data_IF_720407971326
#
_entry.id   IF_720407971326
#
_cell.length_a   1.000
_cell.length_b   1.000
_cell.length_c   1.000
_cell.angle_alpha   90.00
_cell.angle_beta   90.00
_cell.angle_gamma   90.00
#
_symmetry.space_group_name_H-M   'P 1'
#
loop_
_entity.id
_entity.type
_entity.pdbx_description
1 polymer ?
#
# COMPACT_ATOMS: atom_id res chain seq x y z
N UNK A 1 9.75 -4.90 -22.00
CA UNK A 1 10.55 -5.78 -21.39
C UNK A 1 10.05 -4.46 -20.34
N UNK A 2 9.03 -5.27 -19.62
CA UNK A 2 7.92 -4.51 -18.44
C UNK A 2 8.50 -5.16 -16.94
N UNK A 3 8.74 -4.04 -16.30
CA UNK A 3 8.70 -4.42 -14.97
C UNK A 3 7.09 -3.87 -13.70
N UNK A 4 6.64 -4.73 -12.92
CA UNK A 4 5.87 -4.24 -12.46
C UNK A 4 5.76 -4.35 -10.68
N UNK A 5 6.09 -3.15 -10.15
CA UNK A 5 6.21 -3.03 -8.58
C UNK A 5 4.88 -3.13 -7.67
N UNK A 6 5.08 -4.18 -7.29
CA UNK A 6 3.78 -4.43 -6.52
C UNK A 6 3.85 -3.91 -5.01
N UNK A 7 5.00 -3.30 -4.66
CA UNK A 7 5.03 -2.97 -3.42
C UNK A 7 3.85 -2.33 -2.73
N UNK A 8 2.94 -1.84 -3.54
CA UNK A 8 1.74 -1.10 -2.95
C UNK A 8 0.40 -1.50 -3.35
N UNK A 9 0.65 -2.94 -3.57
CA UNK A 9 -0.48 -3.23 -4.47
C UNK A 9 -0.34 -5.01 -4.24
N UNK A 10 0.45 -5.45 -3.98
CA UNK A 10 0.19 -7.09 -3.34
C UNK A 10 -0.25 -6.86 -2.59
N UNK A 11 -1.09 -8.29 -2.20
CA UNK A 11 -2.34 -8.87 -0.65
C UNK A 11 -3.52 -8.16 -1.12
N UNK A 12 -4.27 -7.21 -2.30
CA UNK A 12 -5.19 -6.52 -2.26
C UNK A 12 -5.65 -5.84 -3.14
N UNK A 13 -4.65 -5.92 -4.43
CA UNK A 13 -5.38 -5.23 -5.78
C UNK A 13 -5.35 -6.82 -6.69
N UNK A 14 -6.24 -6.81 -7.12
CA UNK A 14 -6.68 -8.34 -8.22
C UNK A 14 -7.61 -8.84 -7.49
N UNK A 15 -8.34 -10.13 -7.76
CA UNK A 15 -9.54 -10.68 -7.93
C UNK A 15 -8.38 -11.53 -6.84
N UNK A 16 -7.13 -11.82 -6.65
CA UNK A 16 -6.78 -13.09 -5.90
C UNK A 16 -5.40 -12.24 -5.09
N UNK A 17 -5.42 -10.63 -5.32
CA UNK A 17 -4.81 -10.00 -4.08
C UNK A 17 -3.15 -9.96 -4.84
N UNK A 18 -2.83 -10.60 -6.09
CA UNK A 18 -1.58 -10.35 -6.96
C UNK A 18 -0.67 -9.12 -7.18
N UNK A 19 -1.53 -7.82 -7.43
CA UNK A 19 -1.54 -6.66 -8.02
C UNK A 19 -2.15 -6.15 -8.49
N UNK A 20 -1.65 -4.82 -9.16
CA UNK A 20 -2.18 -3.81 -10.30
C UNK A 20 -2.38 -4.34 -11.42
N UNK A 21 -0.75 -5.26 -11.86
CA UNK A 21 -1.18 -6.14 -12.89
C UNK A 21 -2.02 -7.70 -13.74
N UNK A 22 -2.31 -7.80 -11.86
CA UNK A 22 -3.63 -9.21 -12.27
C UNK A 22 -5.20 -8.05 -11.85
N UNK A 23 -5.11 -7.20 -11.57
CA UNK A 23 -6.27 -6.32 -12.11
C UNK A 23 -6.55 -5.24 -13.28
N UNK A 24 -5.19 -5.17 -13.85
CA UNK A 24 -5.07 -5.12 -14.94
C UNK A 24 -5.25 -5.88 -16.29
N UNK A 25 -5.14 -7.59 -16.17
CA UNK A 25 -5.45 -8.28 -17.01
C UNK A 25 -3.78 -8.70 -17.70
N UNK A 26 -3.01 -7.70 -17.05
CA UNK A 26 -1.56 -8.10 -17.76
C UNK A 26 -0.57 -8.71 -17.15
N UNK A 27 -1.08 -10.03 -17.02
CA UNK A 27 -0.37 -11.23 -15.75
C UNK A 27 0.62 -12.15 -16.97
N UNK A 28 0.18 -11.77 -18.01
CA UNK A 28 1.18 -12.33 -19.81
C UNK A 28 2.22 -11.52 -20.10
N UNK A 29 2.02 -9.81 -20.16
CA UNK A 29 2.76 -9.06 -20.47
C UNK A 29 3.99 -8.36 -19.54
N UNK A 30 4.34 -8.89 -18.18
CA UNK A 30 4.79 -8.75 -17.48
C UNK A 30 6.26 -9.55 -17.26
N UNK A 31 7.12 -8.90 -17.30
CA UNK A 31 8.60 -9.46 -17.39
C UNK A 31 9.07 -9.54 -16.25
N UNK A 32 9.04 -9.08 -15.31
CA UNK A 32 9.57 -8.95 -14.03
C UNK A 32 8.44 -8.62 -13.02
N UNK A 33 8.41 -8.87 -11.75
CA UNK A 33 7.07 -8.33 -10.59
C UNK A 33 7.99 -8.77 -9.45
N UNK A 34 8.71 -7.15 -8.81
CA UNK A 34 9.16 -7.03 -8.00
C UNK A 34 8.13 -6.09 -6.55
N UNK A 35 8.40 -6.49 -5.11
CA UNK A 35 7.74 -5.67 -4.67
C UNK A 35 8.33 -6.31 -3.13
N UNK A 36 7.86 -5.38 -1.84
CA UNK A 36 8.41 -5.43 -0.68
C UNK A 36 7.69 -6.55 0.53
N UNK A 37 7.94 -7.17 1.17
CA UNK A 37 7.16 -7.74 2.71
C UNK A 37 7.29 -6.86 3.72
N UNK A 38 7.70 -5.51 3.61
CA UNK A 38 7.52 -4.14 4.82
C UNK A 38 5.91 -4.11 4.88
N UNK A 39 5.13 -4.11 3.49
CA UNK A 39 3.85 -3.93 3.92
C UNK A 39 2.12 -5.29 4.37
N UNK A 40 1.41 -5.65 3.16
CA UNK A 40 0.80 -6.71 2.95
C UNK A 40 1.46 -7.69 3.80
N UNK A 41 2.73 -8.05 3.78
CA UNK A 41 3.23 -9.36 4.27
C UNK A 41 3.37 -9.31 5.82
N UNK A 42 3.89 -7.92 6.14
CA UNK A 42 4.22 -7.86 7.36
C UNK A 42 5.16 -7.78 8.32
N UNK A 43 6.20 -7.99 7.29
CA UNK A 43 7.67 -8.35 7.41
C UNK A 43 9.14 -7.68 7.02
N UNK A 44 10.09 -7.75 7.27
CA UNK A 44 11.39 -7.15 6.22
C UNK A 44 11.54 -7.93 5.12
N UNK A 45 12.36 -7.13 4.01
CA UNK A 45 13.12 -7.46 2.71
C UNK A 45 12.00 -7.47 1.39
N UNK A 46 11.98 -7.91 0.39
CA UNK A 46 11.45 -7.75 -0.69
C UNK A 46 11.94 -9.08 -1.79
N UNK A 47 10.99 -9.09 -2.55
CA UNK A 47 11.29 -9.95 -3.84
C UNK A 47 11.05 -9.52 -5.13
N UNK A 48 12.00 -10.14 -5.90
CA UNK A 48 11.89 -9.79 -7.46
C UNK A 48 11.65 -11.76 -8.02
N UNK A 49 10.61 -11.91 -9.25
CA UNK A 49 9.89 -12.99 -9.49
C UNK A 49 9.81 -12.72 -11.13
N UNK A 50 10.06 -13.78 -11.64
CA UNK A 50 10.10 -13.61 -13.52
C UNK A 50 9.93 -14.90 -13.70
N UNK A 51 9.28 -15.31 -15.14
CA UNK A 51 9.50 -16.85 -15.86
C UNK A 51 10.71 -16.23 -17.26
N UNK A 52 11.24 -15.67 -17.15
CA UNK A 52 12.39 -15.36 -17.56
C UNK A 52 13.48 -16.20 -17.82
N UNK A 53 14.09 -17.44 -18.56
CA UNK A 53 14.62 -18.71 -18.85
C UNK A 53 15.80 -18.00 -18.18
N UNK A 54 16.50 -17.22 -18.29
CA UNK A 54 17.90 -16.37 -18.02
C UNK A 54 17.70 -16.16 -16.49
N UNK A 55 16.67 -15.54 -15.75
CA UNK A 55 16.24 -15.17 -14.16
C UNK A 55 16.88 -15.38 -13.13
N UNK A 56 17.89 -16.67 -13.30
CA UNK A 56 18.75 -16.86 -12.56
C UNK A 56 20.20 -16.19 -12.27
N UNK A 57 20.47 -15.68 -13.33
CA UNK A 57 21.79 -15.18 -14.02
C UNK A 57 21.85 -13.62 -12.83
N UNK A 58 20.58 -13.31 -12.70
CA UNK A 58 20.29 -11.75 -12.00
C UNK A 58 20.98 -11.98 -10.52
N UNK A 59 20.97 -12.82 -10.03
CA UNK A 59 21.82 -13.60 -8.41
C UNK A 59 23.12 -13.40 -8.79
N UNK A 60 23.94 -13.53 -9.78
CA UNK A 60 25.28 -13.43 -10.00
C UNK A 60 25.36 -11.57 -10.87
N UNK A 61 24.82 -11.28 -11.33
CA UNK A 61 25.09 -9.79 -12.05
C UNK A 61 24.65 -8.74 -10.92
N UNK A 62 23.11 -9.17 -10.17
CA UNK A 62 23.16 -7.57 -9.83
C UNK A 62 23.73 -7.54 -8.18
N UNK A 63 24.70 -6.39 -8.31
CA UNK A 63 25.95 -5.86 -7.40
C UNK A 63 24.79 -6.13 -5.89
N UNK A 64 23.69 -4.96 -6.00
CA UNK A 64 22.90 -5.11 -4.59
C UNK A 64 22.32 -6.21 -3.97
N UNK A 65 22.14 -6.98 -4.95
CA UNK A 65 21.83 -8.79 -4.61
C UNK A 65 23.19 -9.95 -3.83
N UNK A 66 24.18 -9.45 -4.70
CA UNK A 66 25.26 -10.22 -4.19
C UNK A 66 26.08 -10.19 -3.37
N UNK A 67 26.15 -8.95 -2.80
CA UNK A 67 26.58 -8.23 -1.97
C UNK A 67 26.24 -7.69 -1.03
N UNK A 68 25.31 -8.17 -0.64
CA UNK A 68 24.22 -7.96 0.32
C UNK A 68 24.07 -9.13 1.67
N UNK A 69 23.78 -9.15 2.27
CA UNK A 69 23.39 -10.63 3.82
C UNK A 69 22.02 -11.10 2.99
N UNK A 70 21.77 -12.21 3.41
CA UNK A 70 20.69 -13.11 3.26
C UNK A 70 19.85 -12.93 4.26
N UNK A 71 18.09 -12.76 4.07
CA UNK A 71 17.67 -12.28 4.76
C UNK A 71 17.46 -13.68 6.09
N UNK A 72 17.34 -13.10 7.34
CA UNK A 72 17.10 -13.93 8.00
C UNK A 72 16.09 -15.79 8.11
N UNK A 73 16.37 -16.44 8.21
CA UNK A 73 15.42 -17.84 8.06
C UNK A 73 13.49 -17.58 8.92
N UNK A 74 13.89 -16.81 9.53
CA UNK A 74 12.47 -16.34 10.37
C UNK A 74 12.08 -15.27 9.35
N UNK A 75 12.68 -14.37 9.10
CA UNK A 75 11.90 -13.32 8.25
C UNK A 75 11.42 -14.12 6.75
N UNK A 76 12.09 -15.27 6.24
CA UNK A 76 12.00 -15.94 5.18
C UNK A 76 10.54 -16.53 5.66
N UNK A 77 10.04 -17.81 6.71
CA UNK A 77 9.16 -17.99 7.33
C UNK A 77 8.18 -17.45 7.56
N UNK A 78 7.97 -15.77 8.25
CA UNK A 78 7.25 -15.33 8.52
C UNK A 78 6.96 -14.60 7.13
N UNK A 79 7.53 -14.75 5.87
CA UNK A 79 6.91 -14.11 4.40
C UNK A 79 6.20 -15.05 4.16
N UNK A 80 6.56 -16.35 3.97
CA UNK A 80 5.63 -17.98 3.16
C UNK A 80 4.81 -17.83 4.23
N UNK A 81 4.37 -17.58 5.78
CA UNK A 81 3.60 -18.31 6.16
C UNK A 81 2.25 -16.73 5.88
N UNK A 82 2.53 -15.71 5.81
CA UNK A 82 1.73 -14.46 5.50
C UNK A 82 1.51 -14.56 3.81
N UNK A 83 2.36 -14.73 3.37
CA UNK A 83 1.78 -15.29 1.83
C UNK A 83 0.72 -16.14 1.74
N UNK A 84 0.71 -17.06 2.06
CA UNK A 84 0.31 -18.70 2.03
C UNK A 84 -1.67 -17.82 2.56
N UNK A 85 -1.17 -17.40 3.47
CA UNK A 85 -2.44 -16.49 4.30
C UNK A 85 -3.23 -15.27 3.33
N UNK A 86 -2.44 -14.34 2.74
CA UNK A 86 -2.66 -13.46 1.69
C UNK A 86 -3.63 -14.03 0.40
N UNK A 87 -3.32 -15.54 0.29
CA UNK A 87 -3.38 -16.38 -1.22
C UNK A 87 -5.55 -16.66 -0.91
N UNK A 88 -5.43 -16.70 0.56
CA UNK A 88 -6.85 -17.05 0.53
C UNK A 88 -8.00 -15.95 1.13
N UNK A 89 -7.18 -14.88 1.77
CA UNK A 89 -7.80 -13.73 2.14
C UNK A 89 -8.74 -12.77 1.57
N UNK A 90 -9.56 -13.50 1.04
CA UNK A 90 -11.02 -13.11 0.26
C UNK A 90 -11.34 -11.68 0.78
N UNK A 91 -12.43 -12.14 2.34
CA UNK A 91 -13.02 -11.91 2.90
C UNK A 91 -12.47 -10.54 3.70
N UNK A 92 -10.86 -10.59 3.79
CA UNK A 92 -10.33 -9.43 4.74
C UNK A 92 -9.95 -8.73 2.94
N UNK A 93 -9.69 -8.57 1.69
CA UNK A 93 -9.86 -8.07 0.75
C UNK A 93 -11.05 -7.10 0.49
N UNK A 94 -12.19 -7.68 0.83
CA UNK A 94 -13.23 -7.22 0.65
C UNK A 94 -13.60 -5.99 1.19
N UNK A 95 -13.26 -6.14 3.00
CA UNK A 95 -13.69 -5.95 3.90
C UNK A 95 -13.06 -4.54 3.71
N UNK A 96 -11.52 -4.77 3.62
CA UNK A 96 -10.47 -3.75 3.58
C UNK A 96 -10.97 -2.20 2.16
N UNK A 97 -11.90 -2.77 1.12
CA UNK A 97 -12.11 -1.91 0.18
C UNK A 97 -13.39 -1.35 0.27
N UNK A 98 -14.58 -2.17 1.23
CA UNK A 98 -15.42 -1.53 1.88
C UNK A 98 -15.08 -0.38 3.16
N UNK A 99 -14.05 -0.93 3.47
CA UNK A 99 -13.26 0.29 5.08
C UNK A 99 -13.37 1.85 3.61
N UNK A 100 -12.82 1.13 2.54
CA UNK A 100 -11.70 2.49 1.51
C UNK A 100 -12.76 3.18 1.14
N UNK A 101 -13.62 2.78 0.30
CA UNK A 101 -14.93 3.05 -0.08
C UNK A 101 -15.71 3.89 0.95
N UNK A 102 -16.37 3.67 2.06
CA UNK A 102 -16.87 4.07 3.12
C UNK A 102 -16.04 5.45 3.58
N UNK A 103 -14.74 5.36 4.09
CA UNK A 103 -13.90 6.36 4.23
C UNK A 103 -13.69 7.85 3.16
N UNK A 104 -13.45 7.46 2.23
CA UNK A 104 -13.19 8.07 0.60
C UNK A 104 -14.69 8.99 -0.30
N UNK A 105 -16.11 8.38 0.50
CA UNK A 105 -16.81 8.80 0.42
C UNK A 105 -17.50 9.79 1.09
N UNK A 106 -17.15 9.53 2.47
CA UNK A 106 -17.83 10.47 3.72
C UNK A 106 -16.52 11.47 3.95
N UNK A 107 -15.25 11.53 3.45
CA UNK A 107 -14.35 12.57 3.20
C UNK A 107 -14.92 13.53 1.97
N UNK A 108 -15.05 13.06 1.13
CA UNK A 108 -15.90 13.64 -0.05
C UNK A 108 -17.09 14.73 0.07
N UNK A 109 -18.06 13.90 1.04
CA UNK A 109 -19.31 14.76 0.86
C UNK A 109 -18.79 15.93 2.10
N UNK A 110 -17.91 15.57 3.07
CA UNK A 110 -17.60 16.32 3.99
C UNK A 110 -16.94 17.74 3.21
N UNK A 111 -16.74 17.72 2.06
CA UNK A 111 -15.94 18.71 1.02
C UNK A 111 -14.30 18.82 1.39
N UNK A 112 -13.66 17.47 1.82
CA UNK A 112 -12.27 17.37 1.36
C UNK A 112 -11.63 17.12 -0.11
N UNK A 113 -10.38 17.65 -0.47
CA UNK A 113 -10.06 17.38 -1.60
C UNK A 113 -9.34 16.20 -1.72
N UNK A 114 -9.60 14.79 -2.22
CA UNK A 114 -8.96 13.96 -1.95
C UNK A 114 -8.03 13.80 -3.90
N UNK A 115 -7.20 13.03 -3.37
CA UNK A 115 -6.18 12.67 -4.00
C UNK A 115 -6.57 11.42 -5.11
N UNK A 116 -7.40 11.30 -5.48
CA UNK A 116 -8.41 10.36 -6.71
C UNK A 116 -9.55 10.96 -6.35
N UNK A 117 -10.36 10.57 -7.46
CA UNK A 117 -12.05 10.88 -7.79
C UNK A 117 -12.75 9.54 -7.20
N UNK A 118 -11.93 8.13 -6.92
CA UNK A 118 -12.60 7.05 -6.57
C UNK A 118 -11.99 6.52 -5.36
N UNK A 119 -12.26 5.79 -4.47
CA UNK A 119 -11.61 5.04 -3.27
C UNK A 119 -10.64 3.84 -4.32
N UNK A 120 -9.55 4.09 -4.89
CA UNK A 120 -8.35 2.96 -5.64
C UNK A 120 -8.07 2.86 -5.29
N UNK A 121 -7.41 3.20 -3.83
CA UNK A 121 -6.57 2.80 -2.93
C UNK A 121 -6.93 2.53 -1.50
N UNK A 122 -6.68 1.62 -0.81
CA UNK A 122 -6.90 1.51 0.80
C UNK A 122 -5.86 2.63 1.32
N UNK A 123 -5.42 3.48 0.63
CA UNK A 123 -4.49 5.20 1.38
C UNK A 123 -5.23 5.94 0.42
N UNK A 124 -5.59 6.84 1.34
CA UNK A 124 -6.55 8.34 1.20
C UNK A 124 -5.77 9.40 1.51
N UNK A 125 -5.32 9.89 0.57
CA UNK A 125 -4.62 11.34 0.59
C UNK A 125 -5.71 12.94 0.28
N UNK A 126 -5.87 13.11 1.92
CA UNK A 126 -6.24 14.50 2.21
C UNK A 126 -5.41 15.62 1.39
N UNK A 127 -5.92 16.55 0.99
CA UNK A 127 -5.04 17.13 -0.29
C UNK A 127 -5.17 18.33 0.46
N UNK A 128 -4.18 18.98 1.39
CA UNK A 128 -4.19 20.58 1.56
C UNK A 128 -3.24 21.54 1.18
N UNK A 129 -3.69 23.07 0.94
CA UNK A 129 -2.68 23.71 0.08
C UNK A 129 -2.11 25.16 1.30
N UNK A 130 -1.86 24.53 2.45
CA UNK A 130 -1.56 25.55 3.63
C UNK A 130 -0.62 24.78 4.58
N UNK A 131 0.35 25.23 4.26
CA UNK A 131 0.81 24.49 5.78
C UNK A 131 0.77 24.64 7.19
N UNK A 132 0.38 25.44 7.41
CA UNK A 132 -0.20 25.63 8.71
C UNK A 132 -1.18 25.59 8.90
N UNK A 133 -2.43 24.84 7.99
CA UNK A 133 -3.46 24.16 8.13
C UNK A 133 -3.57 22.52 8.55
N UNK A 134 -2.66 22.37 7.57
CA UNK A 134 -1.95 20.65 7.62
C UNK A 134 -1.30 20.29 8.90
N UNK A 135 -0.66 21.00 9.45
CA UNK A 135 0.28 20.70 10.86
C UNK A 135 -0.92 20.99 12.08
N UNK A 136 -2.06 21.96 12.16
CA UNK A 136 -2.54 21.96 13.28
C UNK A 136 -4.09 20.76 12.88
N UNK A 137 -4.00 20.68 11.60
CA UNK A 137 -5.42 19.61 11.28
C UNK A 137 -4.94 17.50 11.77
N UNK A 138 -3.36 17.51 11.46
CA UNK A 138 -2.59 17.04 11.68
C UNK A 138 -2.73 16.51 13.12
N UNK A 139 -2.09 17.55 14.03
CA UNK A 139 -2.07 17.45 15.85
C UNK A 139 -3.70 17.20 16.21
N UNK A 140 -4.82 18.07 15.37
CA UNK A 140 -5.73 17.97 16.47
C UNK A 140 -7.03 16.33 15.93
N UNK A 141 -6.50 15.59 15.01
CA UNK A 141 -6.72 14.05 14.56
C UNK A 141 -5.83 13.39 15.71
N UNK A 142 -4.94 13.87 15.97
CA UNK A 142 -3.79 12.95 17.05
C UNK A 142 -4.03 12.79 18.32
N UNK A 143 -4.58 14.04 18.77
CA UNK A 143 -5.07 14.22 19.91
C UNK A 143 -6.53 13.88 20.25
N UNK A 144 -7.06 13.87 19.16
CA UNK A 144 -8.95 12.85 19.14
C UNK A 144 -8.33 11.70 18.65
N UNK A 145 -7.26 10.78 18.83
CA UNK A 145 -7.02 9.37 18.95
C UNK A 145 -7.07 9.12 17.30
N UNK A 146 -6.78 9.73 15.76
CA UNK A 146 -6.90 9.20 14.81
C UNK A 146 -5.46 9.54 14.88
N UNK A 147 -4.49 8.63 14.08
CA UNK A 147 -3.23 8.72 13.58
C UNK A 147 -3.37 8.43 12.15
N UNK A 148 -2.37 9.75 11.35
CA UNK A 148 -2.43 9.67 9.82
C UNK A 148 -1.38 10.47 9.58
N UNK A 149 -0.26 9.77 8.74
CA UNK A 149 1.20 10.41 7.96
C UNK A 149 0.62 11.98 7.22
N UNK A 150 1.71 12.83 7.78
CA UNK A 150 1.68 14.16 6.86
C UNK A 150 2.67 13.63 6.07
N UNK A 151 2.45 13.78 4.50
CA UNK A 151 3.10 14.29 3.95
C UNK A 151 3.66 15.90 3.46
N UNK A 152 4.69 16.29 2.59
CA UNK A 152 5.17 17.91 2.88
C UNK A 152 6.43 17.65 1.85
N UNK A 153 6.52 19.01 0.91
CA UNK A 153 7.99 18.86 0.15
C UNK A 153 9.23 18.33 1.10
N UNK A 154 10.01 17.94 0.51
CA UNK A 154 10.19 17.73 -1.06
C UNK A 154 9.49 16.74 -1.40
N UNK A 155 8.53 15.49 -0.44
CA UNK A 155 8.02 14.49 -0.71
C UNK A 155 6.89 14.17 -0.82
N UNK A 156 6.41 15.69 -1.53
CA UNK A 156 5.11 16.38 -2.07
C UNK A 156 5.68 17.64 -3.04
N UNK A 157 5.11 17.96 -4.24
CA UNK A 157 5.23 19.04 -4.91
C UNK A 157 5.16 20.10 -4.14
N UNK A 158 5.69 21.32 -4.27
CA UNK A 158 5.64 22.42 -4.27
C UNK A 158 4.50 23.29 -3.51
N UNK A 159 3.90 23.66 -2.62
CA UNK A 159 2.85 23.90 -2.34
C UNK A 159 1.68 22.89 -2.27
N UNK A 160 1.82 21.43 -1.88
CA UNK A 160 1.06 20.59 -1.78
C UNK A 160 1.51 19.82 -0.24
N UNK A 161 0.58 19.82 0.87
CA UNK A 161 0.64 19.04 1.75
C UNK A 161 -0.64 17.97 1.91
N UNK A 162 -0.12 16.29 2.22
CA UNK A 162 -0.80 15.63 2.66
C UNK A 162 -1.17 15.16 3.89
N UNK A 163 -2.70 14.89 4.06
CA UNK A 163 -2.61 13.37 5.33
C UNK A 163 -3.15 12.30 4.52
N UNK A 164 -2.37 11.69 5.15
CA UNK A 164 -2.31 10.04 4.48
C UNK A 164 -2.95 9.15 5.53
N UNK A 165 -4.26 9.33 5.09
CA UNK A 165 -5.06 8.12 5.70
C UNK A 165 -4.99 6.64 5.43
N UNK A 166 -4.67 5.52 6.27
CA UNK A 166 -4.03 4.12 5.80
C UNK A 166 -4.76 3.49 6.31
N UNK A 167 -6.00 2.95 5.58
CA UNK A 167 -6.45 1.99 5.91
C UNK A 167 -6.15 0.14 6.42
N UNK A 168 -6.89 -0.90 7.04
CA UNK A 168 -6.67 -1.95 7.01
C UNK A 168 -8.00 -2.72 7.61
N UNK A 169 -7.86 -3.97 6.95
CA UNK A 169 -9.03 -4.66 7.27
C UNK A 169 -9.43 -5.06 8.23
N UNK A 170 -8.56 -4.87 9.42
CA UNK A 170 -9.37 -4.80 10.74
C UNK A 170 -9.47 -3.48 11.50
N UNK A 171 -9.59 -2.40 10.68
CA UNK A 171 -10.50 -1.61 11.05
C UNK A 171 -11.70 -1.79 11.11
N UNK A 172 -12.55 -2.11 12.55
CA UNK A 172 -14.08 -2.19 12.40
C UNK A 172 -15.09 -0.85 12.36
N UNK A 173 -16.30 -1.21 11.99
CA UNK A 173 -17.28 -0.09 11.24
C UNK A 173 -17.28 1.00 12.48
N UNK A 174 -16.99 1.16 13.90
CA UNK A 174 -16.93 2.05 14.71
C UNK A 174 -15.83 3.54 14.51
N UNK A 175 -14.59 2.11 14.14
CA UNK A 175 -13.35 2.61 13.83
C UNK A 175 -13.40 3.78 12.90
N UNK A 176 -14.30 3.27 11.70
CA UNK A 176 -14.52 3.55 10.68
C UNK A 176 -15.55 5.09 10.38
N UNK A 177 -15.77 5.07 11.36
CA UNK A 177 -17.12 5.96 11.66
C UNK A 177 -16.66 7.25 12.31
N UNK A 178 -15.61 6.91 13.35
CA UNK A 178 -14.99 7.76 14.22
C UNK A 178 -13.91 8.22 12.72
N UNK A 179 -13.43 7.93 12.11
CA UNK A 179 -12.46 8.94 11.05
C UNK A 179 -13.14 9.70 10.13
N UNK A 180 -14.78 9.61 10.33
CA UNK A 180 -15.56 10.23 9.72
C UNK A 180 -16.38 11.59 10.75
N UNK A 181 -16.04 11.42 12.29
CA UNK A 181 -16.63 11.94 12.64
C UNK A 181 -16.21 13.30 13.23
#
# INVERSE_FOLDING_TARGET
>A
MVLSDEAHSMGFYGPNGRGVYEAQGCEGDVDFIVGTFSKSVGTVGGFCVSNHPKFEAIRLACRPYIFTASLPPSVVATATASIRKLMTAHEKRERLWSNARTVHSGLREMGFKLGTETAESAIIAVILTDQTQAVMMWQALLENGLYVNMARPPATPAGTFLLRCSLCAEHTPEQVERILA
#
